data_IF_523290568008
#
_entry.id   IF_523290568008
#
_cell.length_a   1.000
_cell.length_b   1.000
_cell.length_c   1.000
_cell.angle_alpha   90.00
_cell.angle_beta   90.00
_cell.angle_gamma   90.00
#
_symmetry.space_group_name_H-M   'P 1'
#
loop_
_entity.id
_entity.type
_entity.pdbx_description
1 polymer ?
#
# COMPACT_ATOMS: atom_id res chain seq x y z
N UNK A 1 8.18 7.24 -12.23
CA UNK A 1 9.20 8.13 -11.81
C UNK A 1 9.38 9.59 -12.25
N UNK A 2 8.56 10.03 -13.47
CA UNK A 2 8.34 11.30 -14.27
C UNK A 2 7.75 11.78 -13.11
N UNK A 3 6.57 11.53 -12.58
CA UNK A 3 5.55 12.02 -12.00
C UNK A 3 5.93 12.53 -10.44
N UNK A 4 7.14 11.98 -10.02
CA UNK A 4 7.58 12.27 -8.50
C UNK A 4 8.55 13.35 -9.09
N UNK A 5 9.66 12.99 -9.83
CA UNK A 5 10.57 14.42 -10.46
C UNK A 5 9.56 15.63 -10.11
N UNK A 6 8.62 15.69 -10.94
CA UNK A 6 8.06 16.85 -11.47
C UNK A 6 7.47 17.80 -10.79
N UNK A 7 6.76 16.23 -9.58
CA UNK A 7 6.12 16.99 -7.95
C UNK A 7 7.44 17.40 -7.12
N UNK A 8 8.34 16.77 -7.53
CA UNK A 8 9.47 17.20 -6.51
C UNK A 8 10.31 19.01 -6.75
N UNK A 9 10.55 18.78 -8.08
CA UNK A 9 10.66 20.06 -8.78
C UNK A 9 9.77 21.16 -8.99
N UNK A 10 8.86 20.44 -9.41
CA UNK A 10 7.50 21.93 -8.68
C UNK A 10 7.52 22.23 -7.13
N UNK A 11 7.14 21.53 -6.23
CA UNK A 11 7.44 21.58 -4.92
C UNK A 11 8.28 22.60 -4.78
N UNK A 12 9.50 22.65 -5.22
CA UNK A 12 10.75 23.65 -4.83
C UNK A 12 10.37 24.69 -5.47
N UNK A 13 10.05 24.94 -6.73
CA UNK A 13 9.42 26.10 -7.39
C UNK A 13 8.53 27.03 -6.36
N UNK A 14 7.63 26.01 -6.23
CA UNK A 14 6.53 26.73 -5.62
C UNK A 14 6.88 27.08 -3.72
N UNK A 15 7.33 27.14 -3.82
CA UNK A 15 8.44 27.39 -2.20
C UNK A 15 9.13 28.36 -2.74
N UNK A 16 9.73 28.27 -3.24
CA UNK A 16 10.52 29.62 -3.49
C UNK A 16 9.69 30.91 -3.91
N UNK A 17 8.88 30.67 -4.29
CA UNK A 17 7.52 31.73 -5.08
C UNK A 17 7.04 32.11 -3.48
N UNK A 18 6.94 31.50 -2.49
CA UNK A 18 6.53 31.52 -0.89
C UNK A 18 5.32 31.35 -0.76
N UNK A 19 4.52 30.32 -1.65
CA UNK A 19 3.87 29.20 -1.10
C UNK A 19 4.06 27.95 -0.64
N UNK A 20 3.78 28.13 0.65
CA UNK A 20 3.27 26.59 1.12
C UNK A 20 3.01 25.51 0.67
N UNK A 21 3.64 24.60 -0.04
CA UNK A 21 2.65 23.48 0.03
C UNK A 21 2.97 22.53 0.62
N UNK A 22 1.36 22.08 1.74
CA UNK A 22 2.10 20.47 2.16
C UNK A 22 2.59 19.58 1.76
N UNK A 23 3.70 18.83 2.24
CA UNK A 23 4.19 17.58 1.94
C UNK A 23 3.63 16.74 1.72
N UNK A 24 3.45 15.62 0.76
CA UNK A 24 3.17 14.52 0.88
C UNK A 24 3.09 13.88 2.03
N UNK A 25 1.91 12.66 2.76
CA UNK A 25 2.66 11.77 3.63
C UNK A 25 3.90 11.20 3.40
N UNK A 26 4.43 10.65 4.33
CA UNK A 26 5.56 10.40 4.05
C UNK A 26 5.10 8.74 3.64
N UNK A 27 5.89 7.99 2.35
CA UNK A 27 5.54 6.87 1.81
C UNK A 27 5.39 5.60 3.05
N UNK A 28 5.50 5.84 4.35
CA UNK A 28 5.45 4.88 5.27
C UNK A 28 3.91 4.78 6.04
N UNK A 29 3.42 6.23 5.54
CA UNK A 29 1.96 6.34 5.93
C UNK A 29 1.14 6.25 4.56
N UNK A 30 1.17 5.88 3.61
CA UNK A 30 0.38 5.14 2.43
C UNK A 30 -0.62 4.24 2.91
N UNK A 31 -1.85 4.48 2.75
CA UNK A 31 -2.44 3.27 2.84
C UNK A 31 -4.13 3.46 1.79
N UNK A 32 -3.53 2.11 1.27
CA UNK A 32 -4.90 2.11 0.44
C UNK A 32 -6.28 1.77 1.27
N UNK A 33 -7.10 2.70 0.79
CA UNK A 33 -8.71 2.12 1.52
C UNK A 33 -8.96 0.60 1.36
N UNK A 34 -9.55 0.24 2.47
CA UNK A 34 -9.84 -1.56 2.36
C UNK A 34 -10.68 -1.75 1.16
N UNK A 35 -12.18 -0.68 1.20
CA UNK A 35 -13.33 -0.74 0.28
C UNK A 35 -12.46 -0.47 -1.25
N UNK A 36 -11.49 0.29 -1.43
CA UNK A 36 -10.87 -0.09 -2.91
C UNK A 36 -10.56 -1.17 -3.29
N UNK A 37 -9.31 -2.19 -2.40
CA UNK A 37 -9.35 -3.38 -2.70
C UNK A 37 -9.96 -4.15 -2.66
N UNK A 38 -10.90 -4.21 -1.54
CA UNK A 38 -11.93 -5.08 -1.76
C UNK A 38 -13.22 -4.73 -3.62
N UNK A 39 -13.11 -3.65 -3.73
CA UNK A 39 -13.35 -3.52 -4.83
C UNK A 39 -12.74 -3.96 -6.01
N UNK A 40 -11.42 -4.01 -6.39
CA UNK A 40 -10.24 -4.64 -7.04
C UNK A 40 -10.68 -6.36 -7.06
N UNK A 41 -10.67 -6.64 -5.77
CA UNK A 41 -10.77 -7.97 -5.76
C UNK A 41 -12.32 -9.02 -6.22
N UNK A 42 -13.03 -7.81 -5.81
CA UNK A 42 -14.53 -8.47 -6.72
C UNK A 42 -13.96 -8.23 -8.14
N UNK A 43 -13.86 -7.17 -8.65
CA UNK A 43 -13.54 -7.07 -10.18
C UNK A 43 -12.92 -8.20 -10.90
N UNK A 44 -11.90 -8.71 -9.91
CA UNK A 44 -11.13 -9.60 -10.44
C UNK A 44 -11.63 -10.92 -10.54
N UNK A 45 -12.57 -11.13 -9.45
CA UNK A 45 -13.25 -12.57 -9.35
C UNK A 45 -14.32 -12.51 -10.28
N UNK A 46 -14.89 -11.12 -10.91
CA UNK A 46 -16.08 -11.23 -11.77
C UNK A 46 -15.41 -11.26 -13.20
N UNK A 47 -14.29 -11.15 -13.31
CA UNK A 47 -13.03 -11.25 -14.67
C UNK A 47 -13.25 -12.99 -14.48
N UNK A 48 -12.56 -13.38 -13.76
CA UNK A 48 -12.65 -14.97 -13.55
C UNK A 48 -13.78 -15.65 -13.99
N UNK A 49 -14.66 -15.11 -13.13
CA UNK A 49 -16.18 -15.84 -13.39
C UNK A 49 -16.30 -15.84 -15.10
N UNK A 50 -16.64 -14.64 -15.67
CA UNK A 50 -16.87 -14.62 -17.12
C UNK A 50 -15.62 -14.96 -17.87
N UNK A 51 -14.56 -15.12 -17.78
CA UNK A 51 -13.80 -15.93 -18.10
C UNK A 51 -13.90 -17.81 -18.39
N UNK A 52 -14.27 -17.90 -17.37
CA UNK A 52 -14.64 -19.37 -16.77
C UNK A 52 -15.54 -20.15 -17.62
N UNK A 53 -16.45 -19.13 -18.04
CA UNK A 53 -17.69 -19.40 -18.61
C UNK A 53 -17.87 -18.91 -19.74
N UNK A 54 -16.06 -19.03 -20.35
CA UNK A 54 -15.92 -18.52 -22.30
C UNK A 54 -16.81 -17.44 -22.73
N UNK A 55 -17.48 -16.48 -21.51
CA UNK A 55 -17.50 -14.99 -22.27
C UNK A 55 -16.90 -14.28 -22.58
N UNK A 56 -16.13 -14.22 -21.99
CA UNK A 56 -14.42 -13.40 -22.24
C UNK A 56 -13.68 -14.50 -23.09
N UNK A 57 -12.68 -14.66 -24.17
CA UNK A 57 -12.00 -15.46 -24.21
C UNK A 57 -10.74 -14.98 -24.58
N UNK A 58 -10.08 -13.29 -23.91
CA UNK A 58 -8.96 -13.04 -23.48
C UNK A 58 -8.36 -13.49 -22.56
N UNK A 59 -7.80 -14.70 -22.02
CA UNK A 59 -6.62 -14.74 -20.58
C UNK A 59 -6.18 -13.39 -20.08
N UNK A 60 -5.46 -12.24 -21.04
CA UNK A 60 -4.91 -11.04 -20.99
C UNK A 60 -5.78 -10.43 -19.43
N UNK A 61 -6.68 -10.23 -20.01
CA UNK A 61 -7.84 -9.23 -19.01
C UNK A 61 -8.02 -9.62 -17.75
N UNK A 62 -8.06 -11.00 -17.46
CA UNK A 62 -7.67 -11.75 -16.11
C UNK A 62 -6.54 -11.44 -15.17
N UNK A 63 -5.59 -11.59 -16.27
CA UNK A 63 -3.75 -11.02 -15.86
C UNK A 63 -3.56 -9.86 -15.95
N UNK A 64 -3.87 -9.18 -16.50
CA UNK A 64 -3.80 -8.07 -15.85
C UNK A 64 -4.53 -7.20 -14.54
N UNK A 65 -6.07 -7.86 -14.29
CA UNK A 65 -6.74 -7.12 -13.21
C UNK A 65 -5.71 -8.43 -12.18
N UNK A 66 -5.25 -8.98 -12.05
CA UNK A 66 -4.49 -9.79 -10.96
C UNK A 66 -3.33 -9.19 -11.11
N UNK A 67 -2.74 -8.96 -11.91
CA UNK A 67 -1.27 -7.85 -11.38
C UNK A 67 -1.69 -7.06 -10.89
N UNK A 68 -3.08 -5.98 -11.50
CA UNK A 68 -3.19 -5.04 -10.52
C UNK A 68 -3.60 -4.75 -9.41
N UNK A 69 -4.28 -6.21 -8.80
CA UNK A 69 -4.20 -6.19 -7.35
C UNK A 69 -3.04 -6.39 -6.96
N UNK A 70 -2.13 -7.48 -7.39
CA UNK A 70 -0.94 -7.90 -6.50
C UNK A 70 -0.18 -6.69 -6.96
N UNK A 71 0.14 -6.15 -7.68
CA UNK A 71 1.18 -4.70 -7.37
C UNK A 71 0.53 -3.60 -6.35
N UNK A 72 -0.69 -3.02 -5.94
CA UNK A 72 -1.45 -2.68 -5.15
C UNK A 72 -0.63 -3.12 -3.77
N UNK A 73 -1.55 -4.53 -3.56
CA UNK A 73 -0.61 -5.20 -2.34
C UNK A 73 1.40 -5.38 -2.10
N UNK A 74 1.73 -5.29 -3.01
CA UNK A 74 3.01 -5.13 -2.63
C UNK A 74 3.48 -3.31 -2.33
N UNK A 75 2.81 -2.38 -2.68
CA UNK A 75 2.83 -1.10 -2.39
C UNK A 75 2.05 -0.94 -1.05
N UNK A 76 1.48 -1.76 -0.65
CA UNK A 76 0.88 -1.57 0.53
C UNK A 76 1.81 -2.53 1.78
N UNK A 77 2.40 -3.39 1.26
CA UNK A 77 3.37 -4.25 2.19
C UNK A 77 4.97 -3.35 2.09
N UNK A 78 5.21 -2.61 1.38
CA UNK A 78 6.11 -1.63 0.98
C UNK A 78 6.11 -1.00 1.90
N UNK A 79 4.89 0.06 2.20
CA UNK A 79 4.66 0.80 2.95
C UNK A 79 4.92 0.46 4.43
N UNK A 80 4.27 -1.07 4.74
CA UNK A 80 4.35 -1.93 6.41
C UNK A 80 5.85 -1.76 6.41
N UNK A 81 6.54 -2.44 5.55
CA UNK A 81 7.83 -2.80 6.40
C UNK A 81 8.83 -1.48 5.93
N UNK A 82 8.26 0.16 5.39
CA UNK A 82 8.86 1.05 5.64
C UNK A 82 8.56 1.53 6.97
N UNK A 83 7.96 1.80 7.29
CA UNK A 83 6.85 2.41 8.40
C UNK A 83 7.64 1.32 9.84
N UNK A 84 7.76 0.18 10.07
CA UNK A 84 8.65 -0.79 10.55
C UNK A 84 10.31 -0.54 10.40
N UNK A 85 10.87 -0.01 9.66
CA UNK A 85 12.39 -0.04 9.61
C UNK A 85 12.29 1.45 10.43
N UNK A 86 11.95 2.06 9.82
CA UNK A 86 11.85 3.84 10.39
C UNK A 86 11.54 4.11 11.83
N UNK A 87 10.26 3.54 11.96
CA UNK A 87 9.88 3.42 13.25
C UNK A 87 10.18 2.81 14.53
N UNK A 88 10.97 1.58 14.28
CA UNK A 88 11.07 0.63 15.26
C UNK A 88 12.51 0.45 15.38
N UNK A 89 13.48 0.39 13.63
CA UNK A 89 14.86 0.45 14.11
C UNK A 89 15.37 1.43 13.52
N UNK A 90 14.46 2.72 13.36
CA UNK A 90 15.58 3.94 13.09
C UNK A 90 16.61 3.93 12.41
N UNK A 91 16.17 3.10 10.67
CA UNK A 91 16.51 3.05 9.84
C UNK A 91 17.24 4.62 8.80
N UNK A 92 17.91 5.26 7.87
CA UNK A 92 18.17 6.14 7.45
C UNK A 92 17.45 6.09 6.93
N UNK A 93 16.50 6.93 5.56
CA UNK A 93 15.81 7.28 4.84
C UNK A 93 16.15 6.55 3.27
N UNK A 94 17.68 6.36 2.91
CA UNK A 94 18.46 6.17 1.92
C UNK A 94 18.51 4.52 2.48
N UNK A 95 18.77 3.72 3.33
CA UNK A 95 18.61 2.67 3.92
C UNK A 95 17.68 1.73 3.39
N UNK A 96 16.33 2.26 4.28
CA UNK A 96 15.02 1.94 4.18
C UNK A 96 14.91 1.80 2.31
N UNK A 97 14.86 3.02 1.10
CA UNK A 97 14.41 3.09 0.02
C UNK A 97 15.85 1.60 -0.40
N UNK A 98 16.97 1.61 -0.57
CA UNK A 98 17.39 0.32 -0.43
C UNK A 98 17.14 -1.08 -0.65
N UNK A 99 16.96 -1.07 1.02
CA UNK A 99 16.39 -2.68 1.81
C UNK A 99 15.36 -2.76 1.16
N UNK A 100 13.93 -1.85 0.89
CA UNK A 100 12.54 -2.25 0.49
C UNK A 100 13.29 -2.81 -1.01
N UNK A 101 13.61 -1.87 -2.01
CA UNK A 101 14.15 -2.38 -3.19
C UNK A 101 14.53 -3.55 -3.35
N UNK A 102 15.84 -4.23 -2.53
CA UNK A 102 16.51 -5.31 -2.33
C UNK A 102 15.11 -6.35 -1.91
N UNK A 103 14.62 -6.28 -1.14
CA UNK A 103 13.74 -7.26 -0.84
C UNK A 103 12.45 -7.68 -1.35
N UNK A 104 11.54 -6.20 -2.17
CA UNK A 104 11.10 -6.67 -3.10
C UNK A 104 11.20 -7.50 -4.15
N UNK A 105 12.71 -7.32 -5.02
CA UNK A 105 12.59 -7.78 -5.92
C UNK A 105 13.41 -9.29 -5.51
N UNK A 106 13.95 -9.55 -4.11
CA UNK A 106 14.07 -11.19 -3.92
C UNK A 106 12.56 -11.83 -3.65
N UNK A 107 11.60 -11.57 -2.95
CA UNK A 107 10.51 -12.12 -2.18
C UNK A 107 9.35 -11.02 -2.72
N UNK A 108 8.61 -10.88 -3.63
CA UNK A 108 7.08 -9.90 -4.02
C UNK A 108 6.25 -10.77 -3.38
N UNK A 109 6.23 -11.79 -3.47
CA UNK A 109 5.21 -12.45 -2.59
C UNK A 109 5.02 -12.30 -1.21
N UNK A 110 6.40 -12.03 -0.48
CA UNK A 110 6.33 -11.87 1.02
C UNK A 110 5.61 -10.24 1.18
N UNK A 111 5.64 -9.63 0.39
CA UNK A 111 5.10 -7.81 0.27
C UNK A 111 4.06 -7.90 0.00
N UNK A 112 3.62 -8.88 -1.06
CA UNK A 112 2.07 -8.96 -1.14
C UNK A 112 0.84 -9.50 -0.11
N UNK A 113 1.77 -10.50 0.56
CA UNK A 113 0.87 -11.32 1.80
C UNK A 113 1.17 -10.26 3.19
N UNK A 114 2.41 -9.04 3.54
CA UNK A 114 2.23 -8.36 4.56
C UNK A 114 1.20 -7.22 4.03
N UNK A 115 0.96 -6.84 2.49
CA UNK A 115 0.01 -5.89 2.60
C UNK A 115 -1.36 -5.86 2.49
N UNK A 116 -1.66 -7.75 2.22
CA UNK A 116 -2.96 -8.00 2.24
C UNK A 116 -3.44 -8.11 4.08
N UNK A 117 -2.38 -8.27 4.81
CA UNK A 117 -2.36 -8.49 6.26
C UNK A 117 -2.97 -6.94 6.67
N UNK A 118 -2.21 -5.88 6.20
CA UNK A 118 -2.52 -4.64 6.67
C UNK A 118 -3.42 -4.07 6.02
N UNK A 119 -3.74 -4.44 5.19
CA UNK A 119 -5.62 -3.53 4.50
C UNK A 119 -6.36 -4.42 5.90
N UNK A 120 -6.24 -5.78 5.74
CA UNK A 120 -7.35 -6.82 6.89
C UNK A 120 -6.91 -6.27 8.60
N UNK A 121 -6.28 -5.76 8.64
CA UNK A 121 -6.07 -5.70 10.44
C UNK A 121 -5.36 -4.08 10.76
N UNK A 122 -4.87 -3.94 9.81
CA UNK A 122 -3.83 -2.14 9.92
C UNK A 122 -3.04 -2.80 11.40
N UNK A 123 -1.99 -2.95 10.86
CA UNK A 123 -0.92 -3.03 11.72
C UNK A 123 -0.39 -1.67 12.13
N UNK A 124 -0.25 -0.57 11.32
CA UNK A 124 0.19 0.80 11.42
C UNK A 124 -0.67 1.05 12.15
N UNK A 125 -1.56 0.86 11.97
CA UNK A 125 -2.84 1.65 12.64
C UNK A 125 -3.06 3.40 12.45
N UNK A 126 -2.85 3.38 10.72
CA UNK A 126 -3.26 4.11 9.75
C UNK A 126 -5.00 4.39 9.56
N UNK A 127 -5.83 3.51 9.57
CA UNK A 127 -6.99 3.67 9.74
C UNK A 127 -7.86 3.64 10.96
N UNK A 128 -8.24 4.75 11.56
CA UNK A 128 -9.51 4.25 13.15
C UNK A 128 -10.56 4.02 12.83
N UNK A 129 -10.71 3.88 11.62
CA UNK A 129 -12.07 2.13 11.46
C UNK A 129 -11.64 1.02 11.07
N UNK A 130 -10.48 0.80 11.47
CA UNK A 130 -9.33 -0.56 11.26
C UNK A 130 -9.98 -1.68 12.16
N UNK A 131 -10.45 -3.41 12.02
CA UNK A 131 -10.38 -3.55 12.81
C UNK A 131 -9.66 -3.75 13.89
N UNK A 132 -7.98 -3.60 13.42
CA UNK A 132 -7.26 -3.52 14.45
C UNK A 132 -7.26 -2.54 15.42
N UNK A 133 -7.90 -1.11 15.02
CA UNK A 133 -8.37 0.07 15.99
C UNK A 133 -9.39 -0.67 16.79
N UNK A 134 -10.49 -1.19 16.71
CA UNK A 134 -11.43 -1.90 17.21
C UNK A 134 -10.97 -2.63 18.13
N UNK A 135 -9.96 -3.80 18.27
CA UNK A 135 -9.75 -4.85 18.83
C UNK A 135 -8.60 -3.95 20.25
N UNK A 136 -7.81 -2.83 19.57
CA UNK A 136 -7.01 -2.12 20.58
C UNK A 136 -8.09 -1.41 21.57
N UNK A 137 -9.19 -0.74 21.09
CA UNK A 137 -10.04 -0.41 22.01
C UNK A 137 -10.82 -1.26 22.98
N UNK A 138 -10.90 -2.38 22.42
CA UNK A 138 -11.49 -3.77 23.28
C UNK A 138 -10.76 -4.04 24.55
N UNK A 139 -9.50 -4.46 23.81
CA UNK A 139 -8.08 -4.27 24.83
C UNK A 139 -8.01 -3.41 25.69
N UNK A 140 -8.00 -2.34 25.48
CA UNK A 140 -7.77 -1.41 26.89
C UNK A 140 -9.11 -0.99 27.24
N UNK A 141 -9.96 -1.72 27.26
CA UNK A 141 -11.51 -1.71 28.57
C UNK A 141 -11.58 -2.64 28.55
N UNK A 142 -10.68 -3.84 28.63
CA UNK A 142 -10.31 -5.08 29.50
C UNK A 142 -9.84 -4.79 30.20
N UNK A 143 -8.82 -4.20 30.77
CA UNK A 143 -7.68 -3.76 31.65
C UNK A 143 -7.77 -2.85 32.48
N UNK A 144 -8.60 -2.08 31.98
CA UNK A 144 -9.32 -1.04 32.94
C UNK A 144 -10.80 -1.73 34.66
#
# INVERSE_FOLDING_TARGET
>A
MRAFLSYTVGKYIINKLGFKLNSLPPFSNWFFNPILIAAVVLINLFVMFLVSKGVISNKGMYMLTLNLLFAMLIIQGLAVVSNLLKYRYRFSNFLIVFMSILMVTSIPQLFGLLGMVDVLIDIRGVDPNSLGSYIKEKLKKKVQ
#
